data_IF_285390754531
#
_entry.id   IF_285390754531
#
_cell.length_a   1.000
_cell.length_b   1.000
_cell.length_c   1.000
_cell.angle_alpha   90.00
_cell.angle_beta   90.00
_cell.angle_gamma   90.00
#
_symmetry.space_group_name_H-M   'P 1'
#
loop_
_entity.id
_entity.type
_entity.pdbx_description
1 polymer ?
#
# COMPACT_ATOMS: atom_id res chain seq x y z
N UNK A 1 7.94 22.19 5.78
CA UNK A 1 8.07 20.67 6.72
C UNK A 1 9.67 21.36 7.13
N UNK A 2 9.67 20.52 8.34
CA UNK A 2 10.72 20.35 8.79
C UNK A 2 11.50 18.86 8.42
N UNK A 3 12.79 18.71 7.92
CA UNK A 3 13.57 17.86 7.28
C UNK A 3 13.21 16.97 7.77
N UNK A 4 12.79 16.51 9.25
CA UNK A 4 12.40 15.68 10.34
C UNK A 4 11.11 14.72 10.26
N UNK A 5 9.77 15.64 9.37
CA UNK A 5 9.05 15.21 9.17
C UNK A 5 8.91 14.85 7.63
N UNK A 6 9.81 15.22 6.55
CA UNK A 6 9.83 14.32 5.48
C UNK A 6 10.16 13.13 5.41
N UNK A 7 11.34 12.92 6.25
CA UNK A 7 12.16 11.84 6.31
C UNK A 7 11.49 10.32 7.07
N UNK A 8 10.41 11.12 7.91
CA UNK A 8 9.32 9.99 8.41
C UNK A 8 7.58 9.69 7.40
N UNK A 9 7.76 10.52 6.70
CA UNK A 9 6.91 10.33 5.42
C UNK A 9 7.44 8.83 4.44
N UNK A 10 8.59 9.63 4.06
CA UNK A 10 9.26 8.49 3.20
C UNK A 10 9.39 7.36 4.03
N UNK A 11 9.79 7.19 4.96
CA UNK A 11 10.14 5.80 5.57
C UNK A 11 8.84 5.35 5.62
N UNK A 12 7.25 5.96 5.98
CA UNK A 12 6.32 5.26 6.26
C UNK A 12 5.89 4.97 4.97
N UNK A 13 6.07 5.52 4.01
CA UNK A 13 5.44 4.86 2.39
C UNK A 13 6.20 3.66 1.94
N UNK A 14 7.42 3.94 2.33
CA UNK A 14 9.27 2.48 1.89
C UNK A 14 8.16 1.61 2.20
N UNK A 15 7.79 1.12 3.95
CA UNK A 15 7.24 0.27 4.56
C UNK A 15 6.33 -0.38 4.33
N UNK A 16 5.02 0.74 3.77
CA UNK A 16 3.58 0.28 3.33
C UNK A 16 3.93 -0.18 1.94
N UNK A 17 3.97 0.42 0.88
CA UNK A 17 4.90 -0.33 -0.49
C UNK A 17 5.49 -1.23 -0.31
N UNK A 18 6.58 -1.47 0.36
CA UNK A 18 7.44 -2.92 0.31
C UNK A 18 6.24 -3.62 1.14
N UNK A 19 5.34 -3.64 1.83
CA UNK A 19 4.80 -4.86 2.05
C UNK A 19 3.77 -5.20 0.96
N UNK A 20 3.66 -4.32 0.34
CA UNK A 20 2.42 -4.33 -1.02
C UNK A 20 3.04 -4.97 -1.68
N UNK A 21 4.44 -4.58 -1.83
CA UNK A 21 5.22 -4.99 -3.25
C UNK A 21 5.72 -7.00 -3.08
N UNK A 22 6.08 -7.49 -1.68
CA UNK A 22 6.25 -8.27 -1.21
C UNK A 22 4.66 -9.41 -1.05
N UNK A 23 3.96 -8.94 -1.09
CA UNK A 23 2.77 -9.15 -1.12
C UNK A 23 2.57 -9.82 -2.64
N UNK A 24 2.69 -9.00 -3.29
CA UNK A 24 2.34 -9.12 -4.73
C UNK A 24 3.29 -10.17 -5.56
N UNK A 25 4.62 -9.89 -5.29
CA UNK A 25 5.35 -11.30 -5.92
C UNK A 25 5.24 -12.71 -5.38
N UNK A 26 4.39 -12.54 -4.14
CA UNK A 26 3.95 -14.16 -3.65
C UNK A 26 2.58 -14.21 -4.08
N UNK A 27 1.83 -13.12 -4.45
CA UNK A 27 -0.01 -13.73 -5.02
C UNK A 27 0.30 -13.50 -6.84
N UNK A 28 1.24 -13.03 -7.26
CA UNK A 28 0.60 -13.02 -8.80
C UNK A 28 1.24 -14.10 -9.13
N UNK A 29 1.85 -14.99 -9.25
CA UNK A 29 2.09 -16.42 -9.84
C UNK A 29 0.93 -17.21 -9.51
N UNK A 30 0.15 -16.80 -8.23
CA UNK A 30 -0.85 -18.13 -7.79
C UNK A 30 -1.95 -17.46 -8.77
N UNK A 31 -2.62 -15.78 -9.03
CA UNK A 31 -3.45 -15.26 -9.50
C UNK A 31 -3.60 -15.76 -10.81
N UNK A 32 -2.22 -15.64 -11.56
CA UNK A 32 -2.24 -16.25 -13.33
C UNK A 32 -2.91 -17.81 -13.44
N UNK A 33 -2.45 -18.62 -12.53
CA UNK A 33 -2.84 -20.03 -12.01
C UNK A 33 -4.60 -20.63 -12.38
N UNK A 34 -5.25 -20.06 -11.14
CA UNK A 34 -6.54 -20.14 -11.12
C UNK A 34 -7.55 -18.65 -11.30
N UNK A 35 -6.81 -17.74 -11.56
CA UNK A 35 -7.95 -16.42 -11.83
C UNK A 35 -8.73 -16.46 -12.92
N UNK A 36 -7.72 -16.99 -14.27
CA UNK A 36 -7.47 -16.92 -15.55
C UNK A 36 -8.60 -18.13 -15.71
N UNK A 37 -8.42 -19.29 -15.25
CA UNK A 37 -9.79 -20.19 -15.70
C UNK A 37 -11.06 -20.01 -15.43
N UNK A 38 -11.14 -19.18 -14.12
CA UNK A 38 -12.80 -19.38 -13.82
C UNK A 38 -14.04 -18.37 -14.96
N UNK A 39 -14.99 -18.73 -14.56
CA UNK A 39 -15.97 -18.02 -15.92
C UNK A 39 -16.25 -16.61 -14.72
N UNK A 40 -15.74 -15.92 -15.26
CA UNK A 40 -16.13 -14.40 -14.98
C UNK A 40 -17.30 -13.60 -15.60
N UNK A 41 -18.38 -13.01 -14.85
CA UNK A 41 -19.60 -12.17 -15.15
C UNK A 41 -18.83 -10.98 -15.95
N UNK A 42 -20.07 -10.56 -16.63
CA UNK A 42 -19.69 -9.36 -17.75
C UNK A 42 -19.09 -8.03 -16.84
N UNK A 43 -19.49 -7.76 -15.54
CA UNK A 43 -19.20 -6.75 -14.71
C UNK A 43 -17.77 -6.55 -14.20
N UNK A 44 -17.04 -7.19 -14.26
CA UNK A 44 -15.68 -7.34 -13.24
C UNK A 44 -14.89 -6.75 -14.37
N UNK A 45 -14.17 -5.72 -13.43
CA UNK A 45 -13.16 -4.95 -13.71
C UNK A 45 -12.32 -5.41 -14.41
N UNK A 46 -11.92 -4.82 -15.24
CA UNK A 46 -10.26 -5.05 -15.63
C UNK A 46 -8.65 -5.08 -14.63
N UNK A 47 -8.70 -6.33 -15.17
CA UNK A 47 -7.59 -7.18 -14.28
C UNK A 47 -6.11 -5.61 -14.01
N UNK A 48 -6.40 -5.36 -14.90
CA UNK A 48 -5.27 -3.98 -14.69
C UNK A 48 -5.33 -3.11 -13.84
N UNK A 49 -6.88 -2.64 -13.20
CA UNK A 49 -7.18 -2.14 -12.25
C UNK A 49 -6.98 -2.42 -10.51
N UNK A 50 -6.49 -3.54 -10.41
CA UNK A 50 -5.43 -4.07 -9.41
C UNK A 50 -4.96 -3.49 -8.51
N UNK A 51 -3.73 -3.27 -10.12
CA UNK A 51 -2.41 -2.57 -9.40
C UNK A 51 -2.91 -0.81 -9.08
N UNK A 52 -3.25 -0.23 -10.08
CA UNK A 52 -3.74 1.07 -9.12
C UNK A 52 -4.11 0.92 -7.74
N UNK A 53 -5.52 0.35 -7.55
CA UNK A 53 -6.24 0.41 -6.61
C UNK A 53 -5.29 -0.08 -5.53
N UNK A 54 -4.10 -0.94 -5.55
CA UNK A 54 -3.42 -1.20 -4.38
C UNK A 54 -2.25 -0.64 -4.15
N UNK A 55 -2.06 0.19 -4.91
CA UNK A 55 -0.78 1.66 -5.09
C UNK A 55 -1.90 2.38 -4.28
N UNK A 56 -2.87 2.94 -4.51
CA UNK A 56 -3.69 4.17 -3.64
C UNK A 56 -3.54 3.32 -2.56
N UNK A 57 -4.38 2.15 -2.26
CA UNK A 57 -4.47 2.13 -0.57
C UNK A 57 -3.07 1.93 0.26
N UNK A 58 -1.90 1.13 -0.27
CA UNK A 58 -0.33 1.21 0.46
C UNK A 58 -0.04 3.00 0.64
N UNK A 59 -0.30 3.90 -0.53
CA UNK A 59 -0.02 5.13 -0.56
C UNK A 59 -1.09 5.66 0.93
N UNK A 60 -2.30 5.65 0.88
CA UNK A 60 -2.92 5.51 2.25
C UNK A 60 -2.72 5.25 3.19
N UNK A 61 -2.26 4.23 3.53
CA UNK A 61 -1.73 3.10 4.83
C UNK A 61 -0.18 4.16 5.05
N UNK A 62 0.92 4.39 4.30
CA UNK A 62 1.75 4.70 4.97
C UNK A 62 1.43 6.52 4.98
N UNK A 63 0.40 7.20 4.54
CA UNK A 63 -0.21 8.57 5.34
C UNK A 63 -0.28 8.13 6.23
N UNK A 64 -1.67 7.67 6.29
CA UNK A 64 -1.59 7.21 7.66
C UNK A 64 -0.83 6.77 8.76
N UNK A 65 -0.15 5.73 8.88
CA UNK A 65 1.38 5.67 9.62
C UNK A 65 1.96 6.82 9.81
N UNK A 66 2.21 7.69 9.25
CA UNK A 66 2.79 9.47 8.94
C UNK A 66 1.94 10.11 10.07
N UNK A 67 0.89 9.99 9.46
CA UNK A 67 0.58 11.22 10.69
C UNK A 67 0.24 10.40 12.20
N UNK A 68 -0.07 8.35 12.52
CA UNK A 68 0.42 8.52 13.44
C UNK A 68 1.22 8.73 14.52
N UNK A 69 2.56 8.58 14.02
CA UNK A 69 3.79 8.43 14.18
C UNK A 69 4.35 9.96 14.61
N UNK A 70 3.78 11.03 13.63
CA UNK A 70 4.25 12.41 14.17
C UNK A 70 3.25 12.77 15.15
N UNK A 71 2.16 12.62 15.28
CA UNK A 71 1.06 13.17 16.84
C UNK A 71 1.62 12.45 17.67
N UNK A 72 1.56 10.57 17.66
CA UNK A 72 2.83 10.13 18.70
C UNK A 72 3.98 11.21 19.22
N UNK A 73 4.96 11.54 18.01
CA UNK A 73 5.99 12.52 18.94
C UNK A 73 5.70 13.49 20.03
N UNK A 74 4.48 14.01 18.93
CA UNK A 74 4.46 15.11 19.93
C UNK A 74 3.80 15.14 21.23
N UNK A 75 3.19 13.71 21.32
CA UNK A 75 2.43 13.86 23.13
C UNK A 75 3.75 13.60 23.37
N UNK A 76 5.12 13.08 23.05
CA UNK A 76 6.20 12.29 24.28
C UNK A 76 6.94 13.50 24.56
N UNK A 77 6.50 15.02 24.48
CA UNK A 77 7.73 15.55 24.26
C UNK A 77 7.20 16.81 25.46
N UNK A 78 6.06 16.67 26.18
CA UNK A 78 4.75 17.14 26.95
C UNK A 78 4.66 16.30 28.26
#
# INVERSE_FOLDING_TARGET
MKTNDLWRLLLSLVISLSAGFLGALFTTPAVQSWYLTINKPVWIPPSWLFGPVWTSLFIMMGVALYLVWSTKMSNKVR
#
